data_IF_173208455678
#
_entry.id   IF_173208455678
#
_cell.length_a   1.000
_cell.length_b   1.000
_cell.length_c   1.000
_cell.angle_alpha   90.00
_cell.angle_beta   90.00
_cell.angle_gamma   90.00
#
_symmetry.space_group_name_H-M   'P 1'
#
loop_
_entity.id
_entity.type
_entity.pdbx_description
1 polymer ?
#
# COMPACT_ATOMS: atom_id res chain seq x y z
N UNK A 1 12.31 -23.49 -15.63
CA UNK A 1 13.60 -23.29 -15.16
C UNK A 1 14.78 -22.56 -14.82
N UNK A 2 15.69 -22.54 -14.04
CA UNK A 2 17.00 -21.42 -13.91
C UNK A 2 17.72 -20.84 -15.25
N UNK A 3 17.71 -22.41 -15.92
CA UNK A 3 18.89 -21.88 -17.38
C UNK A 3 17.84 -21.25 -18.06
N UNK A 4 16.86 -21.60 -17.82
CA UNK A 4 15.49 -20.80 -19.39
C UNK A 4 16.27 -20.96 -20.99
N UNK A 5 15.15 -20.37 -21.91
CA UNK A 5 15.64 -20.12 -23.16
C UNK A 5 15.58 -18.77 -23.38
N UNK A 6 16.59 -18.48 -24.51
CA UNK A 6 16.80 -17.42 -25.37
C UNK A 6 16.14 -17.53 -26.30
N UNK A 7 15.72 -16.24 -26.76
CA UNK A 7 14.18 -15.96 -27.83
C UNK A 7 14.84 -14.66 -28.08
N UNK A 8 15.55 -13.86 -29.25
CA UNK A 8 15.75 -13.03 -29.78
C UNK A 8 16.85 -11.81 -28.86
N UNK A 9 17.58 -12.45 -28.35
CA UNK A 9 18.62 -11.49 -27.27
C UNK A 9 17.79 -11.66 -25.96
N UNK A 10 16.71 -12.01 -25.88
CA UNK A 10 16.33 -11.97 -24.28
C UNK A 10 15.95 -13.53 -23.57
N UNK A 11 16.72 -13.19 -22.56
CA UNK A 11 16.76 -14.89 -22.13
C UNK A 11 15.29 -14.53 -21.11
N UNK A 12 14.30 -15.74 -21.28
CA UNK A 12 13.53 -16.47 -20.66
C UNK A 12 13.35 -17.39 -19.73
N UNK A 13 13.78 -17.13 -18.30
CA UNK A 13 14.12 -17.85 -17.19
C UNK A 13 13.29 -17.71 -16.40
N UNK A 14 13.26 -18.61 -15.35
CA UNK A 14 12.06 -18.50 -14.06
C UNK A 14 12.24 -17.12 -13.24
N UNK A 15 12.86 -16.20 -13.53
CA UNK A 15 13.22 -14.65 -13.09
C UNK A 15 12.65 -13.40 -13.80
N UNK A 16 12.81 -13.93 -15.16
CA UNK A 16 12.27 -12.86 -16.44
C UNK A 16 11.04 -13.51 -16.96
N UNK A 17 10.95 -14.33 -17.19
CA UNK A 17 9.12 -14.65 -17.72
C UNK A 17 8.12 -13.60 -16.81
N UNK A 18 7.89 -13.91 -15.81
CA UNK A 18 7.03 -13.17 -15.08
C UNK A 18 6.63 -11.95 -15.33
N UNK A 19 8.40 -10.98 -15.37
CA UNK A 19 8.10 -9.67 -16.49
C UNK A 19 7.44 -9.37 -17.41
N UNK A 20 8.23 -10.48 -18.62
CA UNK A 20 7.94 -10.56 -19.27
C UNK A 20 6.68 -10.41 -19.55
N UNK A 21 6.16 -11.33 -19.11
CA UNK A 21 4.12 -11.59 -19.49
C UNK A 21 4.04 -10.50 -19.03
N UNK A 22 3.98 -9.89 -17.58
CA UNK A 22 3.13 -8.78 -17.59
C UNK A 22 3.29 -7.83 -17.87
N UNK A 23 4.46 -6.85 -18.90
CA UNK A 23 4.87 -6.13 -19.87
C UNK A 23 3.83 -6.56 -21.10
N UNK A 24 3.34 -8.30 -21.84
CA UNK A 24 3.00 -8.63 -22.50
C UNK A 24 1.16 -8.38 -22.37
N UNK A 25 0.76 -8.63 -21.57
CA UNK A 25 -0.66 -8.02 -20.84
C UNK A 25 -1.27 -6.81 -20.69
N UNK A 26 -0.21 -6.27 -20.31
CA UNK A 26 -0.45 -4.70 -19.83
C UNK A 26 -0.24 -4.28 -21.44
N UNK A 27 0.70 -4.60 -22.20
CA UNK A 27 0.14 -4.09 -23.82
C UNK A 27 -1.06 -4.64 -24.12
N UNK A 28 -1.60 -5.46 -24.33
CA UNK A 28 -2.80 -5.85 -25.09
C UNK A 28 -3.89 -5.21 -24.31
N UNK A 29 -3.95 -5.00 -22.84
CA UNK A 29 -4.69 -4.19 -21.99
C UNK A 29 -4.67 -2.65 -22.54
N UNK A 30 -3.80 -1.98 -23.11
CA UNK A 30 -3.94 -0.84 -23.83
C UNK A 30 -4.47 -1.08 -25.01
N UNK A 31 -4.09 -1.96 -25.76
CA UNK A 31 -4.94 -2.42 -27.02
C UNK A 31 -6.43 -2.08 -27.21
N UNK A 32 -6.99 -3.08 -26.04
CA UNK A 32 -8.14 -3.35 -26.00
C UNK A 32 -8.83 -1.87 -25.50
N UNK A 33 -8.01 -1.16 -24.27
CA UNK A 33 -8.50 0.01 -24.22
C UNK A 33 -8.61 1.40 -25.06
N UNK A 34 -7.96 1.21 -26.05
CA UNK A 34 -7.62 2.26 -27.18
C UNK A 34 -9.07 1.71 -28.28
N UNK A 35 -8.42 0.72 -28.48
CA UNK A 35 -9.80 0.54 -29.33
C UNK A 35 -10.60 -0.45 -29.16
N UNK A 36 -11.28 -1.15 -28.14
CA UNK A 36 -12.40 -1.74 -27.91
C UNK A 36 -13.26 -0.89 -26.90
N UNK A 37 -12.49 -0.08 -25.81
CA UNK A 37 -13.37 0.25 -24.68
C UNK A 37 -13.91 1.59 -25.27
N UNK A 38 -15.49 1.67 -25.13
CA UNK A 38 -16.84 2.33 -25.30
C UNK A 38 -16.61 3.26 -23.71
N UNK A 39 -16.57 4.49 -23.84
CA UNK A 39 -17.09 4.99 -22.31
C UNK A 39 -18.76 4.95 -22.48
N UNK A 40 -19.18 4.42 -21.84
CA UNK A 40 -20.63 4.53 -21.23
C UNK A 40 -20.74 5.46 -20.05
N UNK A 41 -20.90 6.68 -20.27
CA UNK A 41 -20.85 7.38 -18.78
C UNK A 41 -22.32 7.29 -18.24
N UNK A 42 -22.86 6.56 -16.93
CA UNK A 42 -23.93 6.85 -15.80
C UNK A 42 -23.87 8.25 -15.03
N UNK A 43 -24.38 9.70 -15.20
CA UNK A 43 -24.32 10.26 -14.55
C UNK A 43 -25.23 11.55 -14.88
N UNK A 44 -24.90 12.77 -13.95
CA UNK A 44 -25.99 14.22 -14.85
C UNK A 44 -24.97 14.72 -15.57
N UNK A 45 -23.97 14.66 -15.82
CA UNK A 45 -22.86 15.42 -17.45
C UNK A 45 -23.47 14.34 -18.06
N UNK A 46 -23.95 13.33 -18.25
CA UNK A 46 -24.58 12.24 -19.79
C UNK A 46 -26.15 13.13 -19.88
N UNK A 47 -26.60 13.86 -19.25
CA UNK A 47 -27.56 14.13 -19.35
C UNK A 47 -27.74 15.62 -20.25
N UNK A 48 -26.62 16.72 -19.86
CA UNK A 48 -26.18 17.47 -20.86
C UNK A 48 -26.05 17.20 -22.31
N UNK A 49 -25.28 15.94 -22.47
CA UNK A 49 -24.33 16.01 -23.58
C UNK A 49 -25.75 15.20 -24.29
N UNK A 50 -26.74 14.35 -23.89
CA UNK A 50 -27.70 13.75 -24.92
C UNK A 50 -29.36 14.85 -25.03
N UNK A 51 -29.16 15.83 -24.70
CA UNK A 51 -29.60 17.31 -25.31
C UNK A 51 -31.02 16.88 -24.14
N UNK A 52 -31.25 16.17 -22.79
CA UNK A 52 -32.47 16.40 -21.79
C UNK A 52 -31.81 17.26 -21.14
N UNK A 53 -32.33 18.68 -21.29
CA UNK A 53 -32.39 19.40 -20.34
C UNK A 53 -32.87 18.87 -18.92
N UNK A 54 -32.45 18.07 -18.09
CA UNK A 54 -32.38 17.87 -16.38
C UNK A 54 -32.33 19.55 -16.03
N UNK A 55 -32.52 19.73 -14.72
CA UNK A 55 -32.15 20.66 -14.17
C UNK A 55 -30.46 21.03 -14.29
N UNK A 56 -30.18 22.11 -14.88
CA UNK A 56 -28.21 22.81 -14.82
C UNK A 56 -27.92 22.31 -13.11
N UNK A 57 -27.90 20.93 -12.94
CA UNK A 57 -27.28 21.15 -11.55
C UNK A 57 -25.71 21.32 -11.50
N UNK A 58 -25.36 22.48 -10.74
CA UNK A 58 -23.83 22.98 -10.82
C UNK A 58 -23.25 22.16 -10.53
N UNK A 59 -21.82 21.33 -10.77
CA UNK A 59 -21.39 20.21 -9.97
C UNK A 59 -19.74 21.41 -9.21
N UNK A 60 -19.99 21.92 -8.33
CA UNK A 60 -18.67 22.54 -7.98
C UNK A 60 -17.40 21.69 -8.19
N UNK A 61 -16.61 22.65 -8.05
CA UNK A 61 -14.98 22.14 -8.46
C UNK A 61 -14.44 20.92 -7.16
N UNK A 62 -13.75 19.79 -7.27
CA UNK A 62 -13.51 18.99 -5.72
C UNK A 62 -11.71 20.07 -5.49
N UNK A 63 -11.88 19.13 -3.90
CA UNK A 63 -10.71 19.68 -3.64
C UNK A 63 -9.54 19.40 -3.76
N UNK A 64 -8.60 20.04 -4.33
CA UNK A 64 -7.50 19.43 -5.06
C UNK A 64 -6.44 18.74 -3.86
N UNK A 65 -6.15 19.44 -2.67
CA UNK A 65 -5.73 19.54 -1.10
C UNK A 65 -5.92 17.83 -0.68
N UNK A 66 -7.63 17.54 -0.59
CA UNK A 66 -8.25 16.60 -0.02
C UNK A 66 -7.81 15.47 -1.02
N UNK A 67 -7.82 15.49 -2.48
CA UNK A 67 -7.19 14.54 -3.34
C UNK A 67 -5.77 14.06 -3.11
N UNK A 68 -5.28 15.26 -3.32
CA UNK A 68 -3.53 14.85 -3.29
C UNK A 68 -2.94 14.32 -1.80
N UNK A 69 -4.69 14.49 -0.52
CA UNK A 69 -3.98 13.45 0.21
C UNK A 69 -4.43 12.10 0.43
N UNK A 70 -5.22 12.41 -0.23
CA UNK A 70 -5.75 10.62 -0.68
C UNK A 70 -4.36 9.79 -1.84
N UNK A 71 -4.30 10.24 -2.45
CA UNK A 71 -3.06 9.93 -3.66
C UNK A 71 -1.58 9.52 -2.68
N UNK A 72 -1.56 10.55 -1.65
CA UNK A 72 -0.37 10.07 -1.05
C UNK A 72 -0.70 8.80 -0.05
N UNK A 73 -1.80 9.16 0.69
CA UNK A 73 -2.27 8.00 1.87
C UNK A 73 -2.59 6.73 0.83
N UNK A 74 -2.73 6.37 -0.50
CA UNK A 74 -2.57 5.63 -1.06
C UNK A 74 -0.88 4.65 -1.64
N UNK A 75 -0.36 5.86 -1.87
CA UNK A 75 0.98 5.43 -1.99
C UNK A 75 1.66 4.91 -1.04
N UNK A 76 1.24 5.51 0.43
CA UNK A 76 1.28 5.30 1.72
C UNK A 76 1.22 3.86 1.83
N UNK A 77 0.18 3.73 2.13
CA UNK A 77 0.00 1.80 1.97
C UNK A 77 0.53 1.14 1.38
N UNK A 78 0.40 1.32 -0.42
CA UNK A 78 1.25 0.61 -1.23
C UNK A 78 2.62 0.50 -1.00
N UNK A 79 3.29 1.53 -0.31
CA UNK A 79 4.71 1.52 0.45
C UNK A 79 4.95 0.55 1.51
N UNK A 80 3.95 0.38 2.11
CA UNK A 80 3.89 -0.40 3.62
C UNK A 80 3.78 -2.22 2.93
N UNK A 81 2.67 -1.81 2.18
CA UNK A 81 2.40 -3.25 1.32
C UNK A 81 3.50 -4.15 1.05
N UNK A 82 4.47 -3.07 0.35
CA UNK A 82 5.62 -3.64 -0.88
C UNK A 82 6.49 -3.70 0.65
N UNK A 83 6.97 -3.22 1.49
CA UNK A 83 7.78 -3.60 2.47
C UNK A 83 7.76 -4.91 3.04
N UNK A 84 6.46 -4.73 3.53
CA UNK A 84 6.39 -6.04 4.25
C UNK A 84 6.21 -7.85 3.46
N UNK A 85 6.23 -7.34 1.97
CA UNK A 85 6.33 -8.58 0.85
C UNK A 85 8.01 -8.86 0.69
N UNK A 86 8.76 -7.72 0.31
CA UNK A 86 9.74 -7.90 0.12
C UNK A 86 10.74 -8.35 1.33
N UNK A 87 10.58 -7.50 2.47
CA UNK A 87 11.53 -7.37 3.69
C UNK A 87 11.32 -8.61 4.50
N UNK A 88 9.99 -9.23 4.74
CA UNK A 88 10.14 -10.23 5.38
C UNK A 88 10.74 -11.36 6.06
N UNK A 89 11.17 -11.98 4.46
CA UNK A 89 11.82 -13.11 3.98
C UNK A 89 12.96 -12.75 4.67
N UNK A 90 14.25 -11.86 4.62
CA UNK A 90 15.49 -11.52 5.05
C UNK A 90 14.80 -11.20 6.53
N UNK A 91 14.12 -10.64 6.80
CA UNK A 91 13.90 -9.95 8.43
C UNK A 91 13.90 -11.20 9.41
N UNK A 92 12.79 -12.32 8.79
CA UNK A 92 12.75 -13.63 9.86
C UNK A 92 13.99 -14.39 9.64
N UNK A 93 14.49 -14.31 8.22
CA UNK A 93 16.13 -15.18 8.29
C UNK A 93 16.92 -14.73 9.68
N UNK A 94 17.18 -13.14 9.67
CA UNK A 94 18.36 -12.55 10.21
C UNK A 94 17.86 -12.41 11.90
N UNK A 95 16.20 -12.63 12.09
CA UNK A 95 16.12 -12.41 13.44
C UNK A 95 15.23 -14.06 14.00
N UNK A 96 15.25 -15.03 13.43
CA UNK A 96 14.89 -16.10 14.44
C UNK A 96 15.76 -17.88 13.51
N UNK A 97 16.94 -16.84 13.02
CA UNK A 97 18.06 -18.52 12.58
C UNK A 97 17.25 -19.48 11.84
N UNK A 98 16.07 -19.04 11.05
CA UNK A 98 15.19 -19.77 10.39
C UNK A 98 15.44 -19.82 8.81
N UNK A 99 15.78 -21.13 8.52
CA UNK A 99 16.56 -21.34 7.00
C UNK A 99 15.31 -21.15 5.76
N UNK A 100 15.93 -21.18 4.60
CA UNK A 100 14.79 -20.44 3.48
C UNK A 100 13.49 -21.14 3.35
N UNK A 101 13.79 -22.60 3.55
CA UNK A 101 12.57 -23.04 3.18
C UNK A 101 11.40 -22.90 4.46
N UNK A 102 12.01 -23.05 5.74
CA UNK A 102 11.28 -22.89 6.47
C UNK A 102 10.61 -21.53 6.99
N UNK A 103 11.58 -20.44 6.52
CA UNK A 103 10.92 -18.80 6.62
C UNK A 103 9.99 -18.64 5.53
N UNK A 104 10.39 -19.25 4.08
CA UNK A 104 8.95 -19.30 3.49
C UNK A 104 7.87 -19.02 3.59
N UNK A 105 7.75 -20.86 4.39
CA UNK A 105 6.58 -21.61 4.77
C UNK A 105 5.95 -20.53 5.90
N UNK A 106 7.00 -20.63 6.77
CA UNK A 106 5.92 -19.66 7.81
C UNK A 106 5.43 -18.72 7.66
N UNK A 107 6.30 -17.34 7.05
CA UNK A 107 6.01 -16.20 6.30
C UNK A 107 4.83 -16.23 5.68
N UNK A 108 4.18 -17.35 4.72
CA UNK A 108 3.11 -17.61 4.07
C UNK A 108 1.98 -18.10 4.71
N UNK A 109 2.18 -18.76 6.13
CA UNK A 109 1.50 -19.24 7.06
C UNK A 109 0.56 -17.36 7.69
N UNK A 110 1.80 -17.16 8.18
CA UNK A 110 1.59 -15.52 8.51
C UNK A 110 0.21 -14.79 7.51
N UNK A 111 0.94 -14.28 6.80
CA UNK A 111 0.19 -13.80 5.17
C UNK A 111 -1.07 -14.44 5.20
N UNK A 112 -1.10 -15.37 4.79
CA UNK A 112 -2.36 -16.47 4.46
C UNK A 112 -3.43 -15.83 6.15
N UNK A 113 -3.07 -16.01 7.01
CA UNK A 113 -4.27 -15.92 8.59
C UNK A 113 -4.18 -14.62 8.85
N UNK A 114 -3.50 -13.82 8.33
CA UNK A 114 -3.74 -12.11 8.16
C UNK A 114 -4.53 -11.83 7.00
N UNK A 115 -4.48 -12.69 5.77
CA UNK A 115 -5.65 -12.26 4.65
C UNK A 115 -7.16 -13.11 5.01
N UNK A 116 -7.26 -13.99 6.08
CA UNK A 116 -8.52 -14.62 6.22
C UNK A 116 -8.68 -13.51 7.57
N UNK A 117 -8.06 -12.80 8.20
CA UNK A 117 -8.32 -11.62 8.94
C UNK A 117 -8.68 -10.16 7.82
N UNK A 118 -8.26 -10.56 6.85
CA UNK A 118 -8.47 -8.94 6.00
C UNK A 118 -9.96 -9.58 5.47
N UNK A 119 -10.10 -10.61 4.96
CA UNK A 119 -11.06 -10.56 4.18
C UNK A 119 -12.84 -10.73 5.39
N UNK A 120 -12.77 -11.26 6.82
CA UNK A 120 -13.18 -10.94 7.68
C UNK A 120 -14.02 -9.39 7.82
N UNK A 121 -12.75 -8.80 7.91
CA UNK A 121 -12.97 -7.51 7.68
C UNK A 121 -13.22 -6.54 6.66
N UNK A 122 -13.56 -6.72 6.04
CA UNK A 122 -14.19 -6.46 4.63
C UNK A 122 -15.17 -7.05 4.53
N UNK A 123 -15.83 -7.83 4.91
CA UNK A 123 -17.18 -8.39 5.12
C UNK A 123 -17.73 -7.35 6.36
N UNK A 124 -17.22 -7.67 7.20
CA UNK A 124 -17.87 -6.76 8.45
C UNK A 124 -17.84 -4.99 8.17
N UNK A 125 -17.03 -4.59 6.91
CA UNK A 125 -17.40 -2.91 6.67
C UNK A 125 -18.52 -3.10 5.57
N UNK A 126 -18.83 -3.87 4.63
CA UNK A 126 -19.82 -4.18 3.93
C UNK A 126 -21.30 -4.36 4.49
N UNK A 127 -21.31 -4.84 5.29
CA UNK A 127 -22.38 -5.70 6.03
C UNK A 127 -23.33 -5.36 7.37
N UNK A 128 -21.95 -4.26 7.79
CA UNK A 128 -22.42 -4.41 9.20
C UNK A 128 -22.73 -2.45 9.11
N UNK A 129 -22.64 -2.32 10.81
CA UNK A 129 -22.81 -0.36 10.99
C UNK A 129 -21.40 0.24 11.15
N UNK A 130 -20.39 -1.02 11.05
CA UNK A 130 -18.67 -0.11 10.37
C UNK A 130 -18.60 1.04 9.04
N UNK A 131 -19.31 -0.14 8.17
CA UNK A 131 -19.26 0.56 6.29
C UNK A 131 -19.75 2.29 6.85
N UNK A 132 -20.65 2.39 7.85
CA UNK A 132 -21.43 3.50 8.12
C UNK A 132 -20.82 4.68 9.46
N UNK A 133 -19.25 3.91 9.85
CA UNK A 133 -18.65 5.22 10.43
C UNK A 133 -17.90 6.19 9.18
N UNK A 134 -17.97 7.07 10.08
CA UNK A 134 -16.74 8.14 8.84
C UNK A 134 -15.48 7.82 8.77
N UNK A 135 -15.59 7.93 7.13
CA UNK A 135 -14.93 6.69 7.15
C UNK A 135 -13.54 7.33 7.10
N UNK A 136 -13.02 9.03 7.43
CA UNK A 136 -12.20 9.14 7.83
C UNK A 136 -11.47 9.06 9.31
N UNK A 137 -12.48 8.39 10.16
CA UNK A 137 -11.94 7.74 11.54
C UNK A 137 -11.64 6.81 11.43
N UNK A 138 -12.36 5.84 9.89
CA UNK A 138 -11.27 4.93 9.75
C UNK A 138 -9.81 4.55 9.39
N UNK A 139 -9.83 5.48 8.74
CA UNK A 139 -8.42 5.94 7.80
C UNK A 139 -7.66 6.63 8.84
N UNK A 140 -8.04 7.30 10.32
CA UNK A 140 -7.25 7.50 10.95
C UNK A 140 -6.69 5.87 12.08
N UNK A 141 -7.56 5.83 12.22
CA UNK A 141 -7.75 4.45 12.98
C UNK A 141 -6.51 3.08 12.27
N UNK A 142 -6.97 2.84 10.96
CA UNK A 142 -5.89 2.36 10.64
C UNK A 142 -4.46 2.70 10.25
N UNK A 143 -4.50 3.63 9.98
CA UNK A 143 -2.98 4.43 10.33
C UNK A 143 -2.39 4.55 11.13
N UNK A 144 -2.68 4.94 12.61
CA UNK A 144 -2.64 4.21 13.56
C UNK A 144 -2.36 2.77 13.82
N UNK A 145 -2.99 1.83 13.26
CA UNK A 145 -2.18 0.54 13.65
C UNK A 145 -0.59 0.59 12.97
N UNK A 146 -1.10 0.95 11.90
CA UNK A 146 0.21 0.96 10.97
C UNK A 146 1.46 1.72 11.41
N UNK A 147 1.39 2.61 12.32
CA UNK A 147 2.24 3.10 13.15
C UNK A 147 2.54 2.28 14.31
N UNK A 148 1.73 1.44 14.66
CA UNK A 148 1.70 0.30 16.00
C UNK A 148 2.78 -0.73 15.53
N UNK A 149 2.29 -0.95 14.30
CA UNK A 149 2.92 -2.56 13.59
C UNK A 149 4.43 -1.92 13.60
N UNK A 150 4.85 -1.01 13.21
CA UNK A 150 6.51 -0.39 12.85
C UNK A 150 7.44 -0.09 14.50
N UNK A 151 5.77 0.41 15.51
CA UNK A 151 6.56 0.76 16.53
C UNK A 151 7.16 -0.52 17.19
N UNK A 152 6.29 -1.63 17.13
CA UNK A 152 6.17 -3.00 17.88
C UNK A 152 7.29 -3.82 17.66
N UNK A 153 7.51 -3.91 16.07
CA UNK A 153 8.73 -4.11 15.16
C UNK A 153 10.11 -3.23 15.32
N UNK A 154 10.09 -2.45 16.13
CA UNK A 154 10.94 -1.23 16.12
C UNK A 154 12.01 -2.06 17.07
N UNK A 155 13.45 -2.64 16.58
CA UNK A 155 14.36 -3.10 17.31
C UNK A 155 14.72 -1.99 18.90
N UNK A 156 14.04 -2.67 19.94
CA UNK A 156 14.49 -1.78 21.16
C UNK A 156 15.41 -2.12 21.59
N UNK A 157 15.98 -1.29 22.47
CA UNK A 157 17.05 -1.31 23.64
C UNK A 157 16.98 -2.97 24.44
N UNK A 158 15.62 -2.92 24.88
CA UNK A 158 14.80 -3.51 25.85
C UNK A 158 14.54 -5.22 24.99
N UNK A 159 14.81 -5.48 24.05
CA UNK A 159 15.09 -6.35 23.18
C UNK A 159 15.81 -7.43 23.45
N UNK A 160 15.90 -8.64 23.31
CA UNK A 160 17.09 -9.76 23.65
C UNK A 160 18.06 -9.28 22.23
N UNK A 161 19.13 -9.19 22.68
CA UNK A 161 20.16 -9.14 21.49
C UNK A 161 21.58 -9.42 21.56
N UNK A 162 22.75 -8.88 20.83
CA UNK A 162 23.08 -9.02 19.49
C UNK A 162 22.68 -10.31 18.39
N UNK A 163 22.60 -10.37 17.48
CA UNK A 163 22.06 -11.48 16.39
C UNK A 163 22.82 -12.24 15.78
N UNK A 164 22.19 -13.50 15.86
CA UNK A 164 23.44 -14.54 15.56
C UNK A 164 23.73 -14.10 13.93
N UNK A 165 25.22 -14.44 13.84
CA UNK A 165 25.29 -14.75 12.68
C UNK A 165 25.68 -16.14 12.45
N UNK A 166 25.28 -16.46 10.75
CA UNK A 166 25.54 -17.84 10.30
C UNK A 166 26.53 -18.60 10.88
N UNK A 167 26.36 -19.84 11.09
CA UNK A 167 27.99 -20.28 11.81
C UNK A 167 27.84 -21.48 10.23
N UNK A 168 29.63 -20.88 10.41
CA UNK A 168 29.93 -21.73 8.87
C UNK A 168 30.38 -23.24 9.35
N UNK A 169 30.15 -24.39 9.09
CA UNK A 169 30.49 -25.81 9.18
C UNK A 169 31.41 -25.68 8.30
N UNK A 170 32.09 -26.29 9.29
CA UNK A 170 34.35 -26.35 9.21
C UNK A 170 34.43 -26.60 8.07
N UNK A 171 34.24 -26.89 6.81
CA UNK A 171 34.63 -27.83 5.36
C UNK A 171 34.43 -26.30 4.55
N UNK A 172 33.06 -25.74 4.75
CA UNK A 172 32.94 -24.40 3.71
C UNK A 172 33.18 -22.76 4.35
N UNK A 173 33.50 -22.56 3.13
CA UNK A 173 33.54 -20.99 2.96
C UNK A 173 32.42 -20.11 3.08
N UNK A 174 31.84 -20.65 2.68
CA UNK A 174 30.44 -20.46 1.86
C UNK A 174 28.99 -19.65 2.74
N UNK A 175 28.84 -18.69 3.18
CA UNK A 175 27.62 -18.84 3.88
C UNK A 175 25.81 -19.60 3.29
N UNK A 176 25.44 -20.00 3.76
CA UNK A 176 24.27 -20.75 3.02
C UNK A 176 22.77 -20.45 3.78
N UNK A 177 22.20 -19.56 3.60
CA UNK A 177 20.92 -19.53 4.53
C UNK A 177 20.15 -20.87 4.06
N UNK A 178 20.46 -21.33 2.86
CA UNK A 178 19.73 -22.74 2.75
C UNK A 178 19.55 -23.58 3.67
N UNK A 179 20.47 -23.73 4.52
CA UNK A 179 20.84 -24.73 5.51
C UNK A 179 20.71 -24.62 7.11
N UNK A 180 21.81 -23.37 7.03
CA UNK A 180 21.30 -22.75 8.49
C UNK A 180 21.04 -20.89 8.51
N UNK A 181 19.53 -20.25 9.14
CA UNK A 181 19.40 -18.88 8.96
C UNK A 181 20.35 -18.66 10.11
N UNK A 182 20.01 -17.38 9.64
CA UNK A 182 21.07 -15.70 10.43
C UNK A 182 21.23 -14.69 9.95
N UNK A 183 21.83 -14.44 10.42
CA UNK A 183 22.58 -13.19 9.82
C UNK A 183 23.81 -12.75 8.81
N UNK A 184 23.43 -12.78 7.64
CA UNK A 184 25.25 -12.70 6.93
C UNK A 184 26.39 -11.98 7.48
N UNK A 185 27.59 -12.40 7.53
CA UNK A 185 28.52 -11.42 8.11
C UNK A 185 29.23 -9.92 7.52
N UNK A 186 28.73 -9.68 6.20
CA UNK A 186 28.53 -8.22 5.54
C UNK A 186 27.58 -7.63 6.15
N UNK A 187 26.43 -7.91 6.79
CA UNK A 187 25.79 -7.32 7.70
C UNK A 187 26.24 -6.90 8.61
N UNK A 188 26.66 -5.21 9.34
CA UNK A 188 27.65 -5.51 10.34
C UNK A 188 26.54 -4.97 11.42
N UNK A 189 25.65 -4.24 10.65
CA UNK A 189 24.03 -4.13 11.73
C UNK A 189 24.03 -5.12 12.77
N UNK A 190 24.29 -6.32 12.33
CA UNK A 190 23.70 -7.41 13.39
C UNK A 190 24.59 -7.54 14.50
N UNK A 191 25.50 -7.00 14.80
CA UNK A 191 26.26 -6.71 15.67
C UNK A 191 25.68 -5.74 16.85
N UNK A 192 25.19 -4.91 16.59
CA UNK A 192 24.17 -4.25 17.77
C UNK A 192 22.68 -3.98 17.86
N UNK A 193 22.22 -4.61 16.29
CA UNK A 193 20.60 -4.42 16.38
C UNK A 193 20.20 -5.85 17.50
N UNK A 194 18.86 -5.48 18.37
CA UNK A 194 18.52 -6.20 19.39
C UNK A 194 17.25 -6.97 18.24
N UNK A 195 16.67 -8.01 18.72
CA UNK A 195 15.92 -8.81 18.28
C UNK A 195 14.68 -9.01 18.50
N UNK A 196 13.77 -8.64 17.73
CA UNK A 196 12.16 -8.29 17.79
C UNK A 196 11.60 -9.74 18.14
N UNK A 197 11.05 -9.95 19.61
CA UNK A 197 10.52 -11.10 19.83
C UNK A 197 9.46 -12.29 19.01
N UNK A 198 9.61 -13.38 18.35
CA UNK A 198 8.59 -13.85 17.68
C UNK A 198 6.95 -13.94 17.81
N UNK A 199 6.65 -13.99 19.07
CA UNK A 199 5.47 -13.32 19.54
C UNK A 199 4.84 -12.00 19.31
N UNK A 200 5.40 -11.04 19.56
CA UNK A 200 5.12 -9.88 19.00
C UNK A 200 5.28 -9.79 17.11
N UNK A 201 5.91 -10.28 16.43
CA UNK A 201 5.98 -10.23 15.40
C UNK A 201 5.08 -10.71 14.71
N UNK A 202 4.69 -12.01 15.60
CA UNK A 202 3.65 -12.83 14.61
C UNK A 202 2.15 -12.18 15.25
N UNK A 203 2.26 -11.66 16.20
CA UNK A 203 0.94 -10.91 16.90
C UNK A 203 0.81 -9.46 15.79
N UNK A 204 1.90 -8.69 15.65
CA UNK A 204 1.56 -7.74 14.87
C UNK A 204 0.80 -7.86 13.27
N UNK A 205 2.29 -8.73 13.25
CA UNK A 205 2.01 -9.32 11.63
C UNK A 205 0.60 -10.25 11.62
N UNK A 206 -0.07 -10.77 11.60
CA UNK A 206 -1.21 -11.22 12.12
C UNK A 206 -2.43 -10.16 11.88
N UNK A 207 -2.87 -9.83 13.23
CA UNK A 207 -4.03 -8.99 13.75
C UNK A 207 -3.37 -7.57 13.58
N UNK A 208 -2.44 -6.68 13.96
CA UNK A 208 -2.58 -5.60 13.10
C UNK A 208 -2.74 -5.38 11.96
N UNK A 209 -2.19 -6.22 11.03
CA UNK A 209 -1.70 -5.71 9.33
C UNK A 209 -3.32 -6.38 9.50
N UNK A 210 -3.90 -7.48 9.94
CA UNK A 210 -5.19 -7.91 9.19
C UNK A 210 -6.59 -6.96 9.56
N UNK A 211 -6.00 -5.93 10.35
CA UNK A 211 -6.54 -5.08 10.44
C UNK A 211 -6.59 -3.39 9.62
N UNK A 212 -5.67 -3.25 9.53
CA UNK A 212 -4.82 -2.04 9.02
C UNK A 212 -4.90 -2.06 7.64
N UNK A 213 -4.85 -3.08 7.02
CA UNK A 213 -5.01 -2.74 5.76
C UNK A 213 -7.00 -2.70 5.41
N UNK A 214 -7.56 -3.68 5.25
CA UNK A 214 -9.03 -3.43 4.95
C UNK A 214 -9.63 -1.82 5.46
N UNK A 215 -9.21 -1.41 6.26
CA UNK A 215 -9.80 -0.30 6.97
C UNK A 215 -9.18 1.24 6.89
N UNK A 216 -8.11 1.03 5.67
CA UNK A 216 -7.65 2.00 4.71
C UNK A 216 -7.93 1.46 3.35
N UNK A 217 -7.19 0.66 2.45
CA UNK A 217 -8.53 0.66 1.49
C UNK A 217 -9.35 0.86 0.63
N UNK A 218 -10.53 0.44 1.70
CA UNK A 218 -11.90 0.14 1.63
C UNK A 218 -12.36 1.69 1.42
N UNK A 219 -12.29 2.31 2.96
CA UNK A 219 -12.42 3.66 3.06
C UNK A 219 -11.54 5.18 2.07
N UNK A 220 -10.60 4.35 1.94
CA UNK A 220 -9.30 5.38 1.24
C UNK A 220 -10.54 5.64 -0.05
N UNK A 221 -10.24 4.51 -0.55
CA UNK A 221 -11.18 4.22 -2.38
C UNK A 221 -12.35 4.94 -2.28
N UNK A 222 -13.15 4.33 -1.28
CA UNK A 222 -14.73 5.34 -1.24
C UNK A 222 -14.31 6.81 -1.20
N UNK A 223 -13.23 7.43 -0.21
CA UNK A 223 -13.56 9.21 -0.06
C UNK A 223 -13.06 9.49 -1.08
N UNK A 224 -11.98 8.96 -2.07
CA UNK A 224 -10.89 9.38 -3.16
C UNK A 224 -12.29 9.99 -3.91
N UNK A 225 -13.53 8.96 -4.13
CA UNK A 225 -14.29 8.81 -5.32
C UNK A 225 -15.36 10.05 -4.90
N UNK A 226 -16.08 9.95 -3.61
CA UNK A 226 -16.99 11.11 -3.27
C UNK A 226 -16.07 12.35 -2.82
N UNK A 227 -15.01 12.60 -3.08
CA UNK A 227 -14.05 13.94 -3.01
C UNK A 227 -14.49 14.56 -4.69
N UNK A 228 -14.42 13.65 -5.36
CA UNK A 228 -14.69 13.73 -7.09
C UNK A 228 -15.74 14.17 -6.86
N UNK A 229 -17.26 13.09 -6.46
CA UNK A 229 -18.33 13.47 -6.79
C UNK A 229 -19.12 12.99 -8.40
N UNK A 230 -19.55 13.51 -8.48
CA UNK A 230 -20.58 12.55 -9.84
C UNK A 230 -20.07 13.02 -11.06
N UNK A 231 -18.63 12.74 -11.78
CA UNK A 231 -17.95 13.81 -12.62
C UNK A 231 -17.90 12.38 -13.49
N UNK A 232 -16.49 12.63 -14.73
CA UNK A 232 -15.87 11.51 -15.69
C UNK A 232 -14.65 11.61 -14.51
N UNK A 233 -14.62 9.84 -13.90
CA UNK A 233 -13.21 10.01 -12.89
C UNK A 233 -13.08 9.50 -12.77
N UNK A 234 -12.65 9.07 -14.53
CA UNK A 234 -11.39 7.72 -15.11
C UNK A 234 -9.83 8.30 -14.67
N UNK A 235 -9.88 9.79 -15.44
CA UNK A 235 -8.12 9.73 -15.49
C UNK A 235 -7.74 10.04 -14.11
N UNK A 236 -8.72 11.22 -13.06
CA UNK A 236 -8.67 10.80 -11.21
C UNK A 236 -7.97 9.70 -10.44
N UNK A 237 -8.73 9.11 -10.95
CA UNK A 237 -8.75 7.20 -10.29
C UNK A 237 -7.55 6.38 -11.03
N UNK A 238 -6.83 7.27 -12.38
CA UNK A 238 -6.12 6.36 -13.27
C UNK A 238 -4.41 7.16 -12.37
N UNK A 239 -4.92 8.52 -12.22
CA UNK A 239 -3.86 8.91 -11.05
C UNK A 239 -3.46 8.45 -9.72
N UNK A 240 -4.78 8.00 -9.36
CA UNK A 240 -4.90 7.98 -7.80
C UNK A 240 -4.01 6.00 -7.98
N UNK A 241 -4.07 5.50 -8.73
CA UNK A 241 -3.55 3.86 -9.43
C UNK A 241 -1.83 4.03 -9.61
N UNK A 242 -1.92 5.55 -10.32
CA UNK A 242 -0.74 5.66 -11.16
C UNK A 242 0.48 5.99 -9.78
N UNK A 243 -0.33 6.89 -8.84
CA UNK A 243 0.57 7.19 -7.21
C UNK A 243 1.14 5.71 -6.91
N UNK A 244 0.21 4.71 -6.52
CA UNK A 244 0.23 3.43 -6.37
C UNK A 244 1.58 2.93 -6.90
N UNK A 245 1.40 2.63 -8.43
CA UNK A 245 2.68 1.97 -8.85
C UNK A 245 4.18 2.29 -8.63
N UNK A 246 3.87 3.84 -8.71
CA UNK A 246 5.39 4.26 -8.59
C UNK A 246 5.72 4.19 -6.65
N UNK A 247 4.70 4.12 -5.99
CA UNK A 247 5.40 3.02 -4.64
C UNK A 247 5.90 1.46 -4.81
N UNK A 248 4.82 0.86 -5.85
CA UNK A 248 5.77 -0.75 -5.34
C UNK A 248 6.85 -0.66 -6.38
N UNK A 249 7.02 0.01 -7.75
CA UNK A 249 8.03 0.29 -8.33
C UNK A 249 9.63 1.06 -7.38
N UNK A 250 9.29 1.85 -6.50
CA UNK A 250 10.56 2.41 -6.07
C UNK A 250 10.92 2.08 -4.44
N UNK A 251 9.99 1.59 -3.65
CA UNK A 251 10.29 1.31 -2.71
C UNK A 251 10.55 -0.30 -2.41
N UNK A 252 10.45 -1.23 -3.25
CA UNK A 252 11.57 -2.31 -3.23
C UNK A 252 13.21 -2.26 -3.01
N UNK A 253 13.86 -0.94 -4.65
CA UNK A 253 14.97 -0.48 -4.30
C UNK A 253 15.27 -0.26 -3.21
N UNK A 254 14.79 0.87 -2.83
CA UNK A 254 15.03 1.75 -1.85
C UNK A 254 15.52 0.62 -0.80
N UNK A 255 14.37 0.07 -0.10
CA UNK A 255 14.15 -0.57 1.09
C UNK A 255 15.46 -2.17 1.09
N UNK A 256 15.39 -2.76 -0.17
CA UNK A 256 16.38 -3.60 -0.19
C UNK A 256 18.07 -3.17 -0.16
N UNK A 257 18.42 -1.68 -0.61
CA UNK A 257 19.74 -0.75 -0.29
C UNK A 257 19.76 -0.95 1.17
N UNK A 258 18.57 -0.14 2.09
CA UNK A 258 18.69 0.28 3.14
C UNK A 258 18.61 -1.17 4.09
N UNK A 259 18.03 -1.42 4.43
CA UNK A 259 17.97 -3.21 4.89
C UNK A 259 19.65 -4.00 4.78
N UNK A 260 19.99 -4.07 3.47
CA UNK A 260 21.55 -4.36 3.51
C UNK A 260 22.40 -3.23 4.20
N UNK A 261 22.16 -2.55 3.91
CA UNK A 261 23.61 -1.13 4.47
C UNK A 261 23.64 -1.09 5.69
N UNK A 262 22.45 -0.76 6.26
CA UNK A 262 21.82 -0.18 7.65
C UNK A 262 20.80 -0.74 8.78
N UNK A 263 20.19 -2.56 8.17
CA UNK A 263 19.37 -2.98 8.77
C UNK A 263 18.12 -2.68 8.95
N UNK A 264 17.38 -3.46 9.75
CA UNK A 264 15.65 -2.72 9.42
C UNK A 264 15.45 -1.93 10.19
N UNK A 265 16.28 -1.18 11.51
CA UNK A 265 16.18 0.10 12.00
C UNK A 265 16.08 1.66 11.36
N UNK A 266 16.44 1.17 10.17
CA UNK A 266 16.44 2.60 9.17
C UNK A 266 14.98 2.10 8.14
N UNK A 267 14.61 0.97 7.98
CA UNK A 267 13.77 0.75 6.94
C UNK A 267 12.50 0.83 7.83
N UNK A 268 12.69 0.74 9.15
CA UNK A 268 11.33 1.31 10.26
C UNK A 268 11.39 2.69 9.92
N UNK A 269 12.07 3.37 10.49
CA UNK A 269 12.13 4.81 10.69
C UNK A 269 11.58 5.22 9.69
N UNK A 270 12.10 4.96 8.37
CA UNK A 270 11.56 5.32 7.11
C UNK A 270 10.30 5.36 7.32
N UNK A 271 9.62 4.25 7.37
CA UNK A 271 8.08 3.82 6.95
C UNK A 271 7.35 4.53 8.29
N UNK A 272 7.96 4.77 9.50
CA UNK A 272 7.44 5.66 10.65
C UNK A 272 7.12 7.15 9.73
N UNK A 273 7.98 7.83 9.30
CA UNK A 273 8.15 8.88 8.87
C UNK A 273 7.45 9.24 7.64
N UNK A 274 6.75 8.15 6.61
CA UNK A 274 6.12 8.35 5.74
C UNK A 274 4.41 8.21 6.20
N UNK A 275 4.50 7.09 7.63
CA UNK A 275 3.11 6.71 7.99
C UNK A 275 2.74 8.40 9.24
N UNK A 276 3.79 8.86 9.86
CA UNK A 276 3.52 10.06 10.59
C UNK A 276 3.21 11.00 9.62
N UNK A 277 3.37 12.05 8.07
CA UNK A 277 3.34 12.03 7.18
C UNK A 277 1.49 12.14 6.49
N UNK A 278 1.49 10.53 6.70
CA UNK A 278 0.03 10.37 6.40
C UNK A 278 -0.63 10.79 7.37
N UNK A 279 -0.50 10.21 8.45
CA UNK A 279 -1.30 11.10 9.59
C UNK A 279 -1.50 12.40 9.82
N UNK A 280 -0.49 12.97 9.78
CA UNK A 280 -0.36 15.04 9.54
C UNK A 280 -1.25 15.39 8.61
N UNK A 281 -1.21 14.66 7.28
CA UNK A 281 -2.25 15.29 6.43
C UNK A 281 -4.16 14.42 6.81
N UNK A 282 -3.86 13.32 7.32
CA UNK A 282 -5.12 13.12 7.49
C UNK A 282 -5.91 14.19 8.68
N UNK A 283 -5.02 14.63 9.56
CA UNK A 283 -5.21 15.00 10.79
C UNK A 283 -5.52 16.75 9.84
N UNK A 284 -4.64 17.19 9.55
CA UNK A 284 -4.57 18.31 8.64
C UNK A 284 -5.95 18.93 7.87
N UNK A 285 -5.94 18.21 7.36
CA UNK A 285 -7.18 17.93 6.19
C UNK A 285 -8.24 17.39 6.51
N UNK A 286 -8.49 16.66 7.92
CA UNK A 286 -9.65 16.24 9.08
C UNK A 286 -10.98 17.06 7.83
N UNK A 287 -11.11 17.96 8.22
CA UNK A 287 -12.54 18.84 7.89
C UNK A 287 -12.56 19.03 5.99
N UNK A 288 -11.82 18.88 5.20
CA UNK A 288 -11.48 18.68 3.90
C UNK A 288 -11.56 17.74 3.01
N UNK A 289 -11.40 16.53 3.75
CA UNK A 289 -11.52 15.09 3.05
C UNK A 289 -12.89 14.97 3.47
N UNK A 290 -13.82 15.70 2.66
CA UNK A 290 -15.27 15.16 2.92
C UNK A 290 -15.90 15.17 1.53
N UNK A 291 -17.46 14.18 1.63
CA UNK A 291 -18.07 14.09 -0.10
C UNK A 291 -18.14 15.39 -0.39
N UNK A 292 -18.31 15.38 -1.74
CA UNK A 292 -18.65 16.85 -1.90
C UNK A 292 -20.27 17.25 -2.10
N UNK A 293 -20.56 18.10 -1.75
CA UNK A 293 -21.95 19.25 -1.60
C UNK A 293 -22.35 19.55 -2.77
N UNK A 294 -22.79 18.75 -3.58
CA UNK A 294 -23.50 19.33 -4.60
C UNK A 294 -24.57 20.04 -4.70
N UNK A 295 -25.64 20.52 -3.13
CA UNK A 295 -25.93 21.86 -2.94
C UNK A 295 -25.15 22.50 -2.20
N UNK A 296 -24.94 23.48 -2.80
CA UNK A 296 -24.18 25.07 -2.70
C UNK A 296 -25.09 25.42 -1.30
N UNK A 297 -24.13 26.32 -0.59
CA UNK A 297 -25.00 26.91 0.53
C UNK A 297 -25.91 28.43 -0.11
N UNK A 298 -26.84 28.92 0.57
CA UNK A 298 -27.23 29.93 0.17
C UNK A 298 -26.39 31.31 0.64
N UNK A 299 -26.19 32.04 -0.73
CA UNK A 299 -25.17 33.29 -0.15
C UNK A 299 -23.58 32.74 -0.75
N UNK A 300 -23.57 31.66 -0.91
CA UNK A 300 -21.92 31.62 -1.01
C UNK A 300 -21.94 31.48 -3.10
N UNK A 301 -21.03 32.24 -3.24
CA UNK A 301 -20.60 32.12 -5.14
C UNK A 301 -19.59 30.65 -5.01
N UNK A 302 -20.22 29.50 -6.22
CA UNK A 302 -19.63 28.42 -6.27
C UNK A 302 -19.19 28.59 -7.13
N UNK A 303 -17.85 28.06 -7.29
CA UNK A 303 -17.41 28.03 -8.71
C UNK A 303 -17.26 26.66 -9.27
N UNK A 304 -17.59 26.56 -10.47
CA UNK A 304 -18.07 25.36 -11.20
C UNK A 304 -16.80 25.81 -12.60
N UNK A 305 -17.13 24.61 -13.68
CA UNK A 305 -16.73 24.61 -14.58
C UNK A 305 -16.53 25.67 -15.82
N UNK A 306 -17.47 26.18 -15.63
CA UNK A 306 -17.80 27.27 -17.06
C UNK A 306 -18.53 28.79 -16.24
N UNK A 307 -17.89 28.91 -14.92
CA UNK A 307 -18.43 30.18 -14.24
C UNK A 307 -19.00 30.14 -12.19
N UNK A 308 -19.63 30.60 -12.03
CA UNK A 308 -19.95 31.03 -10.65
C UNK A 308 -21.38 31.11 -10.24
N UNK A 309 -21.97 29.60 -9.51
CA UNK A 309 -23.51 29.53 -9.20
C UNK A 309 -23.66 30.21 -8.23
N UNK A 310 -24.66 30.97 -7.92
CA UNK A 310 -25.28 31.93 -6.40
C UNK A 310 -26.39 30.90 -6.26
N UNK A 311 -26.48 30.19 -5.18
CA UNK A 311 -28.03 30.28 -4.47
C UNK A 311 -28.64 31.21 -3.61
N UNK A 312 -29.35 31.49 -4.33
CA UNK A 312 -30.58 32.92 -3.29
C UNK A 312 -31.51 31.61 -2.77
#
# INVERSE_FOLDING_TARGET
GKSGCIFLSIRFNMYTSPALLMVLISLISIILLIFCFSESYAGVVATNEQGVRGRFEVIPKYDRAAAISCIYLWFMLQSVATNIEVIATPFAISLYNWNDATVVFYNGILQFTSCCINVVNYIVISYTRIGRIDKRKLLIFSCSLFIVYHLLTFPWPFYGGPLDFIKIDGNSTIEDTSIVGGCLRRYEWCAYTSRVPLIIYVFSFIVILGFAFPFTSAPLGTVFSEILGPRKQGMMQGLFEFGACIARCISPLILTILFERSGYLWTTVMHLGLLSVGMALLIIFYQRIVPLRLRPKSGIPTPYKDGVFYRL
#
